data_IF_261339134858
#
_entry.id   IF_261339134858
#
_cell.length_a   1.000
_cell.length_b   1.000
_cell.length_c   1.000
_cell.angle_alpha   90.00
_cell.angle_beta   90.00
_cell.angle_gamma   90.00
#
_symmetry.space_group_name_H-M   'P 1'
#
loop_
_entity.id
_entity.type
_entity.pdbx_description
1 polymer ?
#
# COMPACT_ATOMS: atom_id res chain seq x y z
N UNK A 1 -27.89 -2.61 21.87
CA UNK A 1 -27.81 -3.18 20.55
C UNK A 1 -26.39 -3.57 19.74
N UNK A 2 -26.41 -5.14 20.23
CA UNK A 2 -24.66 -5.23 20.54
C UNK A 2 -24.41 -5.58 18.70
N UNK A 3 -23.35 -5.14 17.97
CA UNK A 3 -22.34 -5.55 16.90
C UNK A 3 -21.44 -6.25 17.80
N UNK A 4 -21.42 -7.54 18.41
CA UNK A 4 -20.87 -8.49 18.36
C UNK A 4 -20.20 -9.64 17.44
N UNK A 5 -20.22 -9.43 16.23
CA UNK A 5 -19.71 -10.52 15.40
C UNK A 5 -17.91 -10.76 15.25
N UNK A 6 -17.54 -11.76 16.45
CA UNK A 6 -17.03 -12.90 15.34
C UNK A 6 -17.10 -12.96 14.26
N UNK A 7 -15.83 -11.67 13.96
CA UNK A 7 -15.13 -11.67 12.72
C UNK A 7 -13.81 -12.02 12.84
N UNK A 8 -14.13 -13.45 13.44
CA UNK A 8 -12.78 -14.28 13.21
C UNK A 8 -12.72 -15.24 12.17
N UNK A 9 -13.37 -15.55 11.34
CA UNK A 9 -13.48 -15.84 10.10
C UNK A 9 -12.87 -15.21 8.94
N UNK A 10 -13.08 -13.56 8.99
CA UNK A 10 -12.54 -12.58 8.45
C UNK A 10 -11.24 -12.21 8.19
N UNK A 11 -10.56 -12.52 10.05
CA UNK A 11 -9.39 -12.21 10.42
C UNK A 11 -8.78 -13.20 9.97
N UNK A 12 -8.88 -14.84 9.55
CA UNK A 12 -8.33 -15.02 8.51
C UNK A 12 -7.61 -14.86 7.53
N UNK A 13 -8.27 -14.18 6.37
CA UNK A 13 -8.18 -13.55 5.22
C UNK A 13 -7.20 -11.81 5.55
N UNK A 14 -7.72 -11.36 6.65
CA UNK A 14 -6.90 -10.00 7.12
C UNK A 14 -5.12 -10.74 7.27
N UNK A 15 -4.93 -11.90 7.63
CA UNK A 15 -3.25 -12.25 7.89
C UNK A 15 -2.87 -12.44 6.84
N UNK A 16 -2.77 -12.51 5.70
CA UNK A 16 -2.66 -12.46 4.36
C UNK A 16 -3.10 -11.35 2.91
N UNK A 17 -3.01 -10.39 2.97
CA UNK A 17 -3.77 -10.01 1.96
C UNK A 17 -2.37 -9.98 0.45
N UNK A 18 -2.70 -9.64 -0.59
CA UNK A 18 -1.98 -9.17 -1.91
C UNK A 18 -1.54 -7.93 -1.36
N UNK A 19 -0.63 -7.22 -1.64
CA UNK A 19 0.14 -6.04 -1.37
C UNK A 19 -1.15 -4.79 -1.89
N UNK A 20 -1.56 -5.44 -2.99
CA UNK A 20 -2.39 -4.25 -4.59
C UNK A 20 -3.71 -3.88 -3.33
N UNK A 21 -4.34 -5.16 -2.62
CA UNK A 21 -5.66 -5.38 -2.00
C UNK A 21 -5.37 -4.21 -0.78
N UNK A 22 -3.89 -4.72 -0.18
CA UNK A 22 -3.79 -3.59 1.01
C UNK A 22 -4.05 -1.70 0.60
N UNK A 23 -3.26 -1.67 -0.87
CA UNK A 23 -2.78 -0.25 -1.04
C UNK A 23 -3.93 0.21 -1.54
N UNK A 24 -5.29 -0.50 -2.13
CA UNK A 24 -6.84 -0.18 -2.23
C UNK A 24 -6.99 0.60 -1.17
N UNK A 25 -7.04 -0.66 0.51
CA UNK A 25 -7.80 -0.29 1.37
C UNK A 25 -6.79 1.07 2.27
N UNK A 26 -5.48 1.35 1.54
CA UNK A 26 -4.96 2.32 2.46
C UNK A 26 -5.26 3.31 1.70
N UNK A 27 -6.30 3.45 0.64
CA UNK A 27 -6.55 4.57 0.02
C UNK A 27 -4.93 5.12 -0.94
N UNK A 28 -4.42 4.28 -1.24
CA UNK A 28 -2.76 4.54 -2.07
C UNK A 28 -3.58 4.50 -3.31
N UNK A 29 -4.31 3.94 -3.90
CA UNK A 29 -4.55 3.91 -5.62
C UNK A 29 -6.07 3.81 -4.86
N UNK A 30 -7.15 4.14 -6.17
CA UNK A 30 -8.76 4.19 -6.62
C UNK A 30 -8.75 2.81 -6.89
N UNK A 31 -8.38 2.21 -7.41
CA UNK A 31 -8.60 0.87 -7.96
C UNK A 31 -7.32 -0.06 -7.72
N UNK A 32 -7.72 -1.76 -7.54
CA UNK A 32 -7.08 -2.70 -7.31
C UNK A 32 -6.25 -3.15 -8.73
N UNK A 33 -6.98 -2.40 -10.11
CA UNK A 33 -5.85 -3.05 -11.27
C UNK A 33 -4.73 -1.45 -11.03
N UNK A 34 -5.35 -0.06 -10.48
CA UNK A 34 -4.13 0.23 -10.75
C UNK A 34 -3.10 0.31 -9.74
N UNK A 35 -3.39 -0.10 -8.71
CA UNK A 35 -2.88 -0.53 -7.27
C UNK A 35 -1.61 -2.16 -7.91
N UNK A 36 -2.26 -2.57 -8.47
CA UNK A 36 -1.77 -3.85 -9.35
C UNK A 36 -0.02 -3.09 -10.43
N UNK A 37 -0.26 -2.16 -10.84
CA UNK A 37 0.05 -1.64 -12.12
C UNK A 37 1.23 -0.62 -11.35
N UNK A 38 1.10 -0.17 -10.25
CA UNK A 38 2.14 0.75 -9.48
C UNK A 38 3.17 -0.23 -8.09
N UNK A 39 2.65 -1.63 -7.89
CA UNK A 39 3.29 -2.66 -7.40
C UNK A 39 4.01 -2.88 -8.99
N UNK A 40 3.75 -3.70 -10.12
CA UNK A 40 4.40 -4.36 -10.85
C UNK A 40 5.42 -3.16 -11.76
N UNK A 41 5.60 -1.79 -11.80
CA UNK A 41 6.28 -0.65 -11.82
C UNK A 41 7.22 -0.70 -11.19
N UNK A 42 7.44 -0.85 -9.35
CA UNK A 42 8.35 -0.87 -8.69
C UNK A 42 7.98 0.83 -7.88
N UNK A 43 7.10 0.79 -8.01
CA UNK A 43 6.43 1.95 -6.85
C UNK A 43 6.12 1.96 -5.66
N UNK A 44 6.50 0.69 -4.93
CA UNK A 44 5.74 0.46 -3.48
C UNK A 44 6.63 -0.29 -3.13
N UNK A 45 6.66 -0.21 -2.01
CA UNK A 45 7.80 -0.77 -0.84
C UNK A 45 7.27 -0.98 0.79
N UNK A 46 7.69 -2.41 0.61
CA UNK A 46 7.30 -2.62 2.28
C UNK A 46 8.38 -2.98 3.15
N UNK A 47 8.47 -2.01 4.32
CA UNK A 47 9.63 -2.07 5.58
C UNK A 47 10.72 -1.09 4.24
N UNK A 48 11.51 -1.99 4.05
CA UNK A 48 13.31 -1.64 3.35
C UNK A 48 13.23 -2.58 2.24
N UNK A 49 11.95 -3.60 1.59
CA UNK A 49 12.57 -4.24 0.67
C UNK A 49 11.29 -3.61 -0.61
N UNK A 50 11.66 -3.69 -1.99
CA UNK A 50 11.02 -2.91 -2.78
C UNK A 50 10.28 -4.36 -3.83
N UNK A 51 8.72 -4.26 -3.54
CA UNK A 51 8.22 -5.32 -4.27
C UNK A 51 7.18 -4.93 -5.62
N UNK A 52 7.88 -5.79 -6.49
CA UNK A 52 7.51 -5.94 -7.74
C UNK A 52 6.74 -7.02 -8.15
N UNK A 53 6.16 -7.60 -7.44
CA UNK A 53 5.47 -8.81 -7.75
C UNK A 53 3.92 -8.58 -6.79
N UNK A 54 3.09 -8.44 -7.83
CA UNK A 54 1.58 -7.84 -7.38
C UNK A 54 1.38 -9.35 -6.59
N UNK A 55 1.65 -10.10 -6.58
CA UNK A 55 1.23 -11.89 -5.60
C UNK A 55 1.83 -11.67 -4.51
N UNK A 56 2.84 -10.56 -4.12
CA UNK A 56 3.55 -10.81 -2.75
C UNK A 56 1.89 -10.37 -1.65
N UNK A 57 2.29 -11.11 -0.76
CA UNK A 57 1.48 -11.36 0.48
C UNK A 57 2.09 -10.66 1.63
N UNK A 58 1.35 -9.90 1.86
CA UNK A 58 2.05 -8.81 3.04
C UNK A 58 1.01 -9.21 4.66
N UNK A 59 1.43 -9.30 5.59
CA UNK A 59 0.99 -9.25 6.93
C UNK A 59 0.59 -8.68 7.37
N UNK A 60 -0.44 -8.67 8.32
CA UNK A 60 -0.85 -7.87 9.10
C UNK A 60 -0.22 -6.76 9.64
N UNK A 61 0.91 -6.94 10.12
CA UNK A 61 1.97 -6.13 11.09
C UNK A 61 3.01 -5.62 10.09
N UNK A 62 3.03 -5.93 8.85
CA UNK A 62 3.70 -4.90 7.57
C UNK A 62 2.95 -4.32 6.76
N UNK A 63 1.61 -3.76 7.20
CA UNK A 63 0.61 -3.33 6.33
C UNK A 63 0.87 -1.64 6.37
N UNK A 64 1.32 -1.41 7.76
CA UNK A 64 1.62 0.11 8.12
C UNK A 64 3.15 0.18 7.68
N UNK A 65 4.04 -0.76 6.96
CA UNK A 65 5.46 -0.21 6.56
C UNK A 65 5.07 -0.79 4.60
N UNK A 66 3.64 -0.35 3.98
CA UNK A 66 3.49 -0.20 2.75
C UNK A 66 3.86 1.32 2.74
N UNK A 67 4.73 1.91 1.83
CA UNK A 67 4.58 3.26 1.45
C UNK A 67 5.43 3.17 0.01
N UNK A 68 5.43 4.15 -0.54
CA UNK A 68 5.62 4.33 -1.73
C UNK A 68 7.32 4.39 -1.69
N UNK A 69 7.56 4.14 -3.18
CA UNK A 69 9.41 4.35 -3.09
C UNK A 69 9.77 6.10 -3.02
N UNK A 70 11.17 6.31 -2.30
CA UNK A 70 11.57 7.65 -2.43
C UNK A 70 11.99 7.99 -3.88
N UNK A 71 11.99 7.31 -4.85
CA UNK A 71 11.97 7.91 -5.69
C UNK A 71 10.98 7.37 -7.04
N UNK A 72 9.80 7.52 -6.40
CA UNK A 72 8.30 6.99 -6.97
C UNK A 72 7.97 8.59 -7.35
N UNK A 73 7.70 8.27 -8.46
CA UNK A 73 7.18 9.77 -9.36
C UNK A 73 5.78 10.13 -8.77
N UNK A 74 4.56 9.25 -8.09
CA UNK A 74 3.49 9.09 -8.09
C UNK A 74 3.76 9.61 -6.50
N UNK A 75 4.53 9.12 -5.99
CA UNK A 75 5.00 10.47 -4.15
C UNK A 75 5.34 11.44 -4.81
N UNK A 76 5.90 11.95 -5.66
CA UNK A 76 6.45 13.05 -6.15
C UNK A 76 4.96 14.28 -6.61
N UNK A 77 3.98 13.37 -7.15
CA UNK A 77 2.99 14.02 -7.75
C UNK A 77 2.05 14.18 -6.76
N UNK A 78 2.27 13.33 -5.59
CA UNK A 78 0.99 13.23 -4.63
C UNK A 78 1.28 14.41 -3.44
N UNK A 79 2.82 14.31 -3.15
CA UNK A 79 3.50 15.76 -2.29
C UNK A 79 3.22 17.38 -2.99
N UNK A 80 3.55 16.80 -4.27
CA UNK A 80 2.96 18.50 -5.26
C UNK A 80 1.73 18.99 -5.21
N UNK A 81 0.85 17.78 -5.28
CA UNK A 81 -0.46 18.61 -4.88
C UNK A 81 -0.71 18.89 -3.67
N UNK A 82 -0.29 17.98 -2.28
CA UNK A 82 -0.32 18.38 -1.02
C UNK A 82 0.42 19.84 -1.18
N UNK A 83 0.92 20.31 -1.72
CA UNK A 83 2.29 21.19 -1.25
C UNK A 83 3.18 21.19 -0.19
N UNK A 84 3.40 20.12 -0.01
CA UNK A 84 4.52 19.15 0.84
C UNK A 84 5.61 18.87 0.39
N UNK A 85 6.04 19.17 -0.94
CA UNK A 85 7.18 18.88 -1.58
C UNK A 85 8.41 19.49 -1.02
N UNK A 86 8.92 18.89 -0.40
CA UNK A 86 10.48 19.44 -0.18
C UNK A 86 11.68 19.06 -1.26
N UNK A 87 11.97 20.03 -1.76
CA UNK A 87 13.22 20.16 -2.63
C UNK A 87 14.57 20.37 -2.26
N UNK A 88 14.94 20.13 -1.05
CA UNK A 88 16.04 20.60 -0.57
C UNK A 88 17.60 19.54 -1.02
N UNK A 89 16.72 18.24 -1.27
CA UNK A 89 17.65 16.76 -1.47
C UNK A 89 18.05 16.51 -2.97
N UNK A 90 17.83 17.54 -3.89
CA UNK A 90 18.02 17.53 -5.35
C UNK A 90 19.64 16.92 -5.74
#
# INVERSE_FOLDING_TARGET
>A
MGISQNDSSLMRIELYLSTFVVMYRLEMADSVSVASDFVEQGHVRVGTELVTDPAFLVTRNMEDTVTWTNSSKIRAHVLNYNNERDDFLL
#
